data_IF_573802587345
#
_entry.id   IF_573802587345
#
_cell.length_a   1.000
_cell.length_b   1.000
_cell.length_c   1.000
_cell.angle_alpha   90.00
_cell.angle_beta   90.00
_cell.angle_gamma   90.00
#
_symmetry.space_group_name_H-M   'P 1'
#
loop_
_entity.id
_entity.type
_entity.pdbx_description
1 polymer ?
#
# COMPACT_ATOMS: atom_id res chain seq x y z
N UNK A 1 -7.33 10.57 51.94
CA UNK A 1 -6.86 9.68 50.79
C UNK A 1 -6.30 10.13 49.62
N UNK A 2 -5.16 9.55 49.56
CA UNK A 2 -4.57 10.08 48.65
C UNK A 2 -4.99 10.03 47.46
N UNK A 3 -4.50 10.67 46.11
CA UNK A 3 -5.11 10.42 44.87
C UNK A 3 -4.40 9.48 44.39
N UNK A 4 -5.12 8.06 44.10
CA UNK A 4 -3.95 7.22 43.19
C UNK A 4 -3.05 7.65 42.19
N UNK A 5 -2.15 6.88 42.49
CA UNK A 5 -0.55 7.57 41.56
C UNK A 5 -1.57 7.31 40.13
N UNK A 6 -0.51 8.37 39.18
CA UNK A 6 -0.23 7.85 37.77
C UNK A 6 -0.18 6.70 37.28
N UNK A 7 0.15 6.20 37.93
CA UNK A 7 0.91 4.59 37.74
C UNK A 7 -0.51 3.73 37.48
N UNK A 8 -1.24 3.72 38.82
CA UNK A 8 -1.86 2.92 39.11
C UNK A 8 -3.36 3.46 38.73
N UNK A 9 -3.53 4.67 37.38
CA UNK A 9 -4.72 4.80 36.78
C UNK A 9 -5.32 3.45 35.96
N UNK A 10 -6.31 3.09 36.13
CA UNK A 10 -7.18 1.71 35.42
C UNK A 10 -6.93 1.61 33.87
N UNK A 11 -6.99 3.19 33.36
CA UNK A 11 -7.48 3.68 32.19
C UNK A 11 -5.52 3.21 31.35
N UNK A 12 -4.85 4.29 31.84
CA UNK A 12 -3.82 4.10 31.50
C UNK A 12 -2.89 2.81 31.23
N UNK A 13 -3.15 1.84 32.41
CA UNK A 13 -2.84 0.22 32.27
C UNK A 13 -3.59 -0.42 31.13
N UNK A 14 -4.41 -0.14 30.77
CA UNK A 14 -5.47 -0.36 29.61
C UNK A 14 -4.69 -0.18 28.56
N UNK A 15 -4.67 1.03 28.35
CA UNK A 15 -3.49 1.89 26.51
C UNK A 15 -2.14 1.32 27.09
N UNK A 16 -1.08 0.90 27.73
CA UNK A 16 -0.24 0.25 27.80
C UNK A 16 -0.35 -1.25 27.35
N UNK A 17 -1.37 -1.87 27.75
CA UNK A 17 -1.57 -3.40 27.17
C UNK A 17 -1.80 -3.40 25.60
N UNK A 18 -2.69 -2.14 25.21
CA UNK A 18 -2.94 -2.12 23.62
C UNK A 18 -1.91 -1.59 22.84
N UNK A 19 -0.76 -0.66 23.37
CA UNK A 19 -0.17 0.73 22.55
C UNK A 19 1.12 -0.30 22.08
N UNK A 20 1.21 -1.50 21.65
CA UNK A 20 2.29 -2.20 21.11
C UNK A 20 2.04 -3.36 20.48
N UNK A 21 0.67 -3.32 20.73
CA UNK A 21 -0.12 -4.84 20.47
C UNK A 21 -1.81 -5.04 19.67
N UNK A 22 -1.29 -4.17 18.52
CA UNK A 22 -2.48 -4.17 17.52
C UNK A 22 -3.30 -5.06 17.57
N UNK A 23 -3.28 -6.71 17.29
CA UNK A 23 -3.45 -7.93 17.24
C UNK A 23 -4.33 -8.01 18.44
N UNK A 24 -3.78 -7.48 19.90
CA UNK A 24 -5.08 -7.83 20.98
C UNK A 24 -6.06 -6.66 21.13
N UNK A 25 -5.14 -5.57 20.25
CA UNK A 25 -6.33 -4.01 20.51
C UNK A 25 -7.77 -4.96 19.23
N UNK A 26 -7.34 -5.37 18.28
CA UNK A 26 -8.90 -5.88 17.28
C UNK A 26 -9.49 -6.73 17.95
N UNK A 27 -8.77 -8.30 18.83
CA UNK A 27 -9.71 -9.24 19.52
C UNK A 27 -10.31 -8.99 20.22
N UNK A 28 -9.66 -8.24 21.47
CA UNK A 28 -10.01 -7.48 22.60
C UNK A 28 -11.32 -6.49 22.64
N UNK A 29 -10.58 -5.43 21.82
CA UNK A 29 -11.54 -4.23 21.89
C UNK A 29 -12.25 -4.04 20.75
N UNK A 30 -11.76 -4.29 19.11
CA UNK A 30 -12.81 -4.01 18.22
C UNK A 30 -13.81 -5.37 18.51
N UNK A 31 -12.92 -6.52 18.95
CA UNK A 31 -14.02 -7.75 18.46
C UNK A 31 -14.61 -8.00 17.16
N UNK A 32 -12.76 -7.85 16.62
CA UNK A 32 -12.28 -8.75 15.01
C UNK A 32 -11.38 -9.67 15.12
N UNK A 33 -11.26 -11.07 14.87
CA UNK A 33 -10.10 -11.74 15.06
C UNK A 33 -9.70 -11.80 13.51
N UNK A 34 -8.35 -11.07 13.59
CA UNK A 34 -7.78 -10.64 11.90
C UNK A 34 -6.97 -12.21 11.61
N UNK A 35 -7.39 -12.32 10.04
CA UNK A 35 -6.67 -13.34 9.29
C UNK A 35 -5.21 -13.14 9.49
N UNK A 36 -4.04 -14.14 9.41
CA UNK A 36 -2.68 -14.29 9.38
C UNK A 36 -1.79 -13.16 8.97
N UNK A 37 -2.56 -12.86 7.28
CA UNK A 37 -1.96 -11.87 7.15
C UNK A 37 -2.13 -10.54 7.43
N UNK A 38 -3.22 -10.37 8.26
CA UNK A 38 -4.10 -9.19 9.09
C UNK A 38 -2.87 -8.76 10.54
N UNK A 39 -2.60 -10.00 10.74
CA UNK A 39 -1.53 -9.79 11.65
C UNK A 39 -0.46 -9.90 11.65
N UNK A 40 -0.01 -9.98 11.10
CA UNK A 40 1.58 -9.85 9.85
C UNK A 40 1.39 -8.51 9.58
N UNK A 41 0.62 -7.32 9.44
CA UNK A 41 0.33 -6.48 8.97
C UNK A 41 0.21 -5.67 9.97
N UNK A 42 -0.58 -6.06 10.96
CA UNK A 42 -0.77 -4.99 12.35
C UNK A 42 0.57 -4.94 13.21
N UNK A 43 1.55 -6.00 13.43
CA UNK A 43 2.74 -6.23 13.94
C UNK A 43 4.03 -5.15 13.43
N UNK A 44 3.99 -5.22 11.46
CA UNK A 44 4.59 -4.57 10.80
C UNK A 44 4.26 -3.05 11.27
N UNK A 45 2.58 -2.70 11.15
CA UNK A 45 2.69 -1.55 11.35
C UNK A 45 3.07 -1.15 12.87
N UNK A 46 3.05 -1.59 13.93
CA UNK A 46 3.23 -1.33 15.29
C UNK A 46 5.17 -1.32 15.92
N UNK A 47 5.74 -2.13 14.73
CA UNK A 47 7.29 -2.05 15.23
C UNK A 47 7.94 -1.10 14.77
N UNK A 48 8.77 -0.60 15.83
CA UNK A 48 9.45 0.83 15.56
C UNK A 48 10.49 0.58 14.55
N UNK A 49 11.20 -0.34 13.99
CA UNK A 49 11.41 -0.33 13.07
C UNK A 49 11.47 -0.24 11.60
N UNK A 50 9.83 -0.73 11.52
CA UNK A 50 9.47 -0.45 10.31
C UNK A 50 8.49 0.58 9.93
N UNK A 51 9.04 0.90 8.99
CA UNK A 51 8.69 2.88 8.55
C UNK A 51 7.69 2.61 7.01
N UNK A 52 7.56 1.03 6.27
CA UNK A 52 7.21 1.48 5.11
C UNK A 52 6.72 0.03 4.63
N UNK A 53 5.35 -0.34 4.80
CA UNK A 53 4.52 -1.72 4.51
C UNK A 53 4.03 -1.36 3.20
N UNK A 54 4.42 -2.60 2.08
CA UNK A 54 3.46 -2.57 1.07
C UNK A 54 2.72 -3.78 0.69
N UNK A 55 1.45 -3.78 0.45
CA UNK A 55 0.76 -5.01 0.59
C UNK A 55 -0.16 -5.36 -1.00
N UNK A 56 0.54 -6.34 -1.61
CA UNK A 56 -0.01 -6.54 -2.78
C UNK A 56 -1.11 -7.64 -2.54
N UNK A 57 -2.53 -7.60 -3.24
CA UNK A 57 -3.02 -8.97 -3.09
C UNK A 57 -3.81 -9.04 -4.09
N UNK A 58 -4.84 -10.57 -4.24
CA UNK A 58 -6.23 -10.69 -4.93
C UNK A 58 -7.17 -10.01 -3.90
N UNK A 59 -8.49 -9.86 -4.83
CA UNK A 59 -9.52 -9.29 -4.63
C UNK A 59 -10.59 -9.81 -3.28
N UNK A 60 -11.11 -9.49 -2.29
CA UNK A 60 -11.39 -9.90 -1.05
C UNK A 60 -11.11 -10.58 0.00
N UNK A 61 -9.70 -10.60 -0.16
CA UNK A 61 -8.95 -10.83 1.75
C UNK A 61 -9.15 -10.40 2.78
N UNK A 62 -10.61 -8.98 2.43
CA UNK A 62 -10.14 -8.05 4.06
C UNK A 62 -8.89 -6.61 3.69
N UNK A 63 -8.42 -6.68 3.10
CA UNK A 63 -7.19 -5.49 2.78
C UNK A 63 -8.08 -4.09 3.32
N UNK A 64 -8.97 -3.75 2.77
CA UNK A 64 -9.88 -2.33 3.77
C UNK A 64 -10.41 -2.49 5.61
N UNK A 65 -10.48 -4.11 5.60
CA UNK A 65 -10.84 -4.52 7.00
C UNK A 65 -9.51 -4.26 7.99
N UNK A 66 -8.28 -4.62 7.23
CA UNK A 66 -7.24 -4.74 8.02
C UNK A 66 -6.63 -2.94 8.13
N UNK A 67 -6.81 -2.37 7.03
CA UNK A 67 -6.52 -0.96 7.01
C UNK A 67 -7.00 -0.42 8.66
N UNK A 68 -8.61 -1.03 8.70
CA UNK A 68 -9.34 -0.11 9.08
C UNK A 68 -8.77 -0.31 10.59
N UNK A 69 -8.63 -1.51 11.24
CA UNK A 69 -8.25 -1.76 11.97
C UNK A 69 -6.92 -1.21 12.90
N UNK A 70 -6.02 -1.07 11.69
CA UNK A 70 -4.32 -0.36 11.77
C UNK A 70 -4.73 1.41 12.19
N UNK A 71 -5.60 1.74 11.12
CA UNK A 71 -6.24 3.37 11.15
C UNK A 71 -6.96 3.70 12.58
N UNK A 72 -7.92 2.90 13.31
CA UNK A 72 -8.81 2.82 14.53
C UNK A 72 -7.52 3.10 15.98
N UNK A 73 -6.50 1.49 15.93
CA UNK A 73 -5.55 1.43 16.79
C UNK A 73 -4.90 2.53 16.88
N UNK A 74 -4.02 3.12 15.74
CA UNK A 74 -3.29 4.29 15.54
C UNK A 74 -3.81 5.56 16.29
N UNK A 75 -5.04 6.14 15.89
CA UNK A 75 -5.72 7.01 16.54
C UNK A 75 -6.06 6.95 18.30
N UNK A 76 -6.32 5.78 18.54
CA UNK A 76 -6.36 5.64 20.04
C UNK A 76 -5.09 5.11 20.81
N UNK A 77 -4.32 4.36 20.15
CA UNK A 77 -2.97 4.16 20.89
C UNK A 77 -1.95 5.26 20.63
N UNK A 78 -2.00 6.16 19.58
CA UNK A 78 -0.17 6.58 19.59
C UNK A 78 -0.71 8.59 19.33
N UNK A 79 -0.53 8.89 20.80
CA UNK A 79 -1.12 9.98 21.11
C UNK A 79 -0.06 10.95 20.98
N UNK A 80 0.15 12.51 20.56
CA UNK A 80 -0.68 12.70 19.45
C UNK A 80 -0.55 12.18 18.29
N UNK A 81 -1.77 11.94 17.32
CA UNK A 81 -1.53 11.03 16.44
C UNK A 81 -2.21 12.08 14.91
N UNK A 82 -1.80 11.15 13.75
CA UNK A 82 -2.72 11.90 12.74
C UNK A 82 -2.66 10.83 11.78
N UNK A 83 -3.66 10.21 11.11
CA UNK A 83 -3.76 9.20 10.30
C UNK A 83 -4.48 9.46 9.06
N UNK A 84 -3.29 9.93 7.52
CA UNK A 84 -4.23 10.26 6.71
C UNK A 84 -4.74 9.11 5.43
N UNK A 85 -5.69 9.05 5.49
CA UNK A 85 -6.23 7.75 4.20
C UNK A 85 -6.49 8.57 2.67
N UNK A 86 -5.96 7.42 1.84
CA UNK A 86 -6.37 7.84 0.54
C UNK A 86 -6.46 6.91 -0.33
N UNK A 87 -7.14 6.99 -1.72
CA UNK A 87 -7.76 6.35 -2.61
C UNK A 87 -7.59 6.92 -3.52
N UNK A 88 -7.40 6.04 -4.89
CA UNK A 88 -7.57 6.94 -6.72
C UNK A 88 -8.72 7.47 -6.93
N UNK A 89 -9.67 7.31 -6.38
CA UNK A 89 -11.02 7.85 -6.62
C UNK A 89 -12.04 7.92 -4.81
N UNK A 90 -12.75 8.91 -5.08
CA UNK A 90 -13.94 9.34 -4.22
C UNK A 90 -14.44 8.07 -3.64
N UNK A 91 -14.86 7.36 -4.32
CA UNK A 91 -16.07 6.44 -4.49
C UNK A 91 -15.13 4.95 -3.25
N UNK A 92 -13.76 5.05 -3.82
CA UNK A 92 -13.05 3.79 -3.12
C UNK A 92 -12.51 4.80 -1.59
N UNK A 93 -12.30 5.74 -1.13
CA UNK A 93 -11.94 6.23 -0.44
C UNK A 93 -13.07 6.13 0.30
N UNK A 94 -14.26 6.86 -0.06
CA UNK A 94 -15.22 6.92 1.19
C UNK A 94 -16.39 6.01 1.40
N UNK A 95 -16.67 5.37 0.27
CA UNK A 95 -17.98 4.42 0.35
C UNK A 95 -17.01 2.59 0.69
N UNK A 96 -16.03 2.99 0.07
CA UNK A 96 -15.22 2.10 0.54
C UNK A 96 -14.60 1.89 2.32
N UNK A 97 -13.09 2.27 1.98
CA UNK A 97 -11.84 2.45 2.68
C UNK A 97 -12.54 2.76 3.91
N UNK A 98 -12.80 4.20 3.90
CA UNK A 98 -13.74 4.89 5.06
C UNK A 98 -15.05 4.28 5.47
N UNK A 99 -15.55 3.73 4.90
CA UNK A 99 -16.94 3.22 5.50
C UNK A 99 -16.82 2.37 6.37
N UNK A 100 -15.73 1.38 6.18
CA UNK A 100 -15.34 0.02 6.80
C UNK A 100 -14.65 0.86 8.08
N UNK A 101 -13.81 1.79 7.78
CA UNK A 101 -13.22 2.60 9.08
C UNK A 101 -14.61 2.78 9.85
N UNK A 102 -15.45 3.35 9.46
CA UNK A 102 -16.85 4.32 10.39
C UNK A 102 -17.03 2.32 10.90
N UNK A 103 -17.19 1.50 10.55
CA UNK A 103 -18.01 0.05 10.67
C UNK A 103 -17.14 -0.07 12.02
N UNK A 104 -15.78 -0.45 12.00
CA UNK A 104 -14.99 -1.27 12.76
C UNK A 104 -14.62 0.32 14.07
N UNK A 105 -14.91 1.45 14.24
CA UNK A 105 -15.15 2.45 15.05
C UNK A 105 -16.14 2.55 15.92
N UNK A 106 -17.22 2.14 15.22
CA UNK A 106 -18.32 2.01 15.84
C UNK A 106 -18.41 0.53 16.99
N UNK A 107 -17.98 -0.48 16.28
CA UNK A 107 -17.24 -1.72 16.67
C UNK A 107 -16.69 -1.82 18.45
N UNK A 108 -16.10 -0.93 18.49
CA UNK A 108 -15.30 -0.54 19.75
C UNK A 108 -16.25 -0.65 21.36
N UNK A 109 -15.30 -1.78 21.93
CA UNK A 109 -16.25 -1.88 23.16
C UNK A 109 -15.73 -0.84 24.25
N UNK A 110 -16.14 -0.80 24.96
CA UNK A 110 -15.86 0.16 26.39
C UNK A 110 -14.64 -0.10 27.48
N UNK A 111 -13.90 0.77 27.42
CA UNK A 111 -14.21 2.35 27.80
C UNK A 111 -13.70 3.05 26.20
N UNK A 112 -13.49 2.12 24.76
CA UNK A 112 -12.63 2.92 23.98
C UNK A 112 -13.94 3.76 22.81
N UNK A 113 -15.09 3.26 23.33
CA UNK A 113 -16.84 3.22 22.34
C UNK A 113 -17.05 4.73 22.02
N UNK A 114 -16.82 5.47 23.66
CA UNK A 114 -16.62 6.82 23.49
C UNK A 114 -15.90 7.95 23.07
N UNK A 115 -14.86 7.74 22.70
CA UNK A 115 -13.46 8.41 22.77
C UNK A 115 -13.70 8.91 21.22
N UNK A 116 -14.00 8.60 20.59
CA UNK A 116 -13.86 8.89 19.15
C UNK A 116 -15.42 9.53 18.55
N UNK A 117 -15.26 10.75 17.84
CA UNK A 117 -16.22 11.23 16.96
C UNK A 117 -16.02 11.17 15.72
N UNK A 118 -17.31 10.57 15.10
CA UNK A 118 -17.16 10.13 13.71
C UNK A 118 -18.05 10.69 12.67
N UNK A 119 -17.56 11.58 11.35
CA UNK A 119 -17.87 12.54 11.04
C UNK A 119 -17.87 12.39 10.00
N UNK A 120 -18.27 12.68 8.93
CA UNK A 120 -18.40 12.63 6.82
C UNK A 120 -17.12 12.39 6.17
N UNK A 121 -16.13 13.20 6.98
CA UNK A 121 -14.39 12.75 6.18
C UNK A 121 -13.51 12.89 7.31
N UNK A 122 -13.83 12.37 8.09
CA UNK A 122 -12.83 12.12 9.70
C UNK A 122 -13.81 11.96 11.13
N UNK A 123 -12.62 10.78 11.59
CA UNK A 123 -12.63 10.13 12.90
C UNK A 123 -11.49 11.63 13.91
N UNK A 124 -12.50 11.88 14.72
CA UNK A 124 -11.63 12.49 15.55
C UNK A 124 -11.89 11.88 17.14
N UNK A 125 -10.37 11.92 17.81
CA UNK A 125 -10.40 11.93 19.35
C UNK A 125 -11.28 12.96 19.65
N UNK A 126 -12.60 12.95 20.54
CA UNK A 126 -13.43 14.22 21.21
C UNK A 126 -12.43 14.86 22.13
N UNK A 127 -11.24 14.18 22.91
CA UNK A 127 -10.81 15.51 24.23
C UNK A 127 -10.02 15.89 23.22
N UNK A 128 -9.40 15.77 22.14
CA UNK A 128 -8.21 16.51 21.34
C UNK A 128 -8.57 16.30 19.96
N UNK A 129 -9.41 17.05 18.79
CA UNK A 129 -9.76 16.74 18.01
C UNK A 129 -8.73 17.41 17.07
N UNK A 130 -7.85 18.11 17.32
CA UNK A 130 -7.51 18.76 16.42
C UNK A 130 -5.81 18.76 16.32
N UNK A 131 -5.04 17.70 17.48
CA UNK A 131 -4.25 17.14 17.25
C UNK A 131 -4.05 15.35 16.42
N UNK A 132 -5.29 15.02 16.89
CA UNK A 132 -5.47 12.98 17.27
C UNK A 132 -6.68 13.12 15.91
N UNK A 133 -6.40 12.26 14.61
CA UNK A 133 -7.58 12.08 14.41
C UNK A 133 -7.19 10.89 12.99
N UNK A 134 -8.14 10.63 12.01
CA UNK A 134 -7.90 10.20 10.64
C UNK A 134 -9.04 10.85 10.12
N UNK A 135 -7.92 11.20 8.84
CA UNK A 135 -8.89 12.46 8.11
C UNK A 135 -8.47 11.32 6.78
N UNK A 136 -10.07 11.90 5.29
CA UNK A 136 -9.68 11.29 4.06
C UNK A 136 -9.51 12.35 3.49
N UNK A 137 -8.36 12.19 2.51
CA UNK A 137 -7.72 13.12 1.29
C UNK A 137 -7.86 12.36 0.23
N UNK A 138 -8.47 13.08 -1.11
CA UNK A 138 -8.15 12.42 -2.12
C UNK A 138 -6.69 12.52 -2.59
N UNK A 139 -6.68 11.69 -4.06
CA UNK A 139 -5.48 11.30 -4.65
C UNK A 139 -6.17 12.07 -5.94
N UNK A 140 -5.33 12.74 -6.62
CA UNK A 140 -5.64 13.60 -7.78
C UNK A 140 -3.71 14.35 -8.62
N UNK A 141 -3.83 13.85 -9.90
CA UNK A 141 -2.13 14.22 -10.18
C UNK A 141 -2.77 16.02 -10.30
N UNK A 142 -3.57 16.44 -10.16
CA UNK A 142 -4.03 18.30 -10.12
C UNK A 142 -3.92 18.65 -8.95
N UNK A 143 -3.89 18.15 -7.89
CA UNK A 143 -3.47 18.38 -6.57
C UNK A 143 -3.07 17.17 -5.61
N UNK A 144 -1.59 17.25 -6.14
CA UNK A 144 -0.83 16.09 -5.60
C UNK A 144 -0.58 16.62 -4.22
N UNK A 145 -0.51 17.57 -3.38
CA UNK A 145 0.04 18.24 -2.18
C UNK A 145 -1.29 17.88 -1.57
N UNK A 146 -2.49 17.82 -1.61
CA UNK A 146 -3.13 17.13 -0.74
C UNK A 146 -2.89 16.33 0.42
N UNK A 147 -1.75 15.47 0.09
CA UNK A 147 -1.11 14.55 1.38
C UNK A 147 -0.10 15.19 2.03
N UNK A 148 0.53 16.35 1.58
CA UNK A 148 1.28 17.12 2.18
C UNK A 148 0.62 18.13 3.78
N UNK A 149 1.56 18.55 4.54
CA UNK A 149 1.67 19.47 5.66
C UNK A 149 0.89 18.36 6.70
N UNK A 150 1.24 17.64 6.89
CA UNK A 150 0.45 16.54 7.84
C UNK A 150 1.53 16.40 8.64
N UNK A 151 1.57 16.50 9.90
CA UNK A 151 2.85 17.17 10.58
C UNK A 151 2.17 16.77 12.48
N UNK A 152 3.06 15.74 12.99
CA UNK A 152 2.61 15.24 14.04
C UNK A 152 3.56 14.34 14.79
N UNK A 153 3.75 13.76 16.35
CA UNK A 153 4.71 13.22 16.95
C UNK A 153 4.47 11.78 16.05
N UNK A 154 3.41 11.39 15.60
CA UNK A 154 2.66 9.99 15.27
C UNK A 154 2.35 10.26 13.86
N UNK A 155 2.76 9.94 13.09
CA UNK A 155 1.57 9.70 11.65
C UNK A 155 1.71 8.35 11.11
N UNK A 156 0.52 8.17 10.95
CA UNK A 156 0.07 7.32 9.40
C UNK A 156 -0.61 7.40 8.14
N UNK A 157 0.38 7.16 7.47
CA UNK A 157 0.19 7.47 5.76
C UNK A 157 -0.44 5.90 5.26
N UNK A 158 -2.47 5.75 5.17
CA UNK A 158 -2.99 4.36 4.58
C UNK A 158 -3.08 5.36 3.39
N UNK A 159 -2.77 4.37 2.10
CA UNK A 159 -2.96 4.54 0.69
C UNK A 159 -3.86 3.29 0.16
N UNK A 160 -4.95 3.21 0.24
CA UNK A 160 -5.27 1.85 -0.63
C UNK A 160 -5.76 2.15 -1.82
N UNK A 161 -5.48 0.43 -2.41
CA UNK A 161 -5.80 1.02 -3.86
C UNK A 161 -4.86 1.30 -4.65
N UNK A 162 -3.60 1.43 -3.95
CA UNK A 162 -2.22 2.35 -4.76
C UNK A 162 -1.69 2.11 -5.57
N UNK A 163 -1.71 1.19 -6.56
CA UNK A 163 -1.39 0.83 -7.91
C UNK A 163 -2.40 2.20 -8.57
N UNK A 164 -3.30 2.56 -8.42
CA UNK A 164 -4.14 3.84 -9.20
C UNK A 164 -4.00 4.84 -8.89
N UNK A 165 -2.91 5.30 -7.62
CA UNK A 165 -2.06 6.41 -7.03
C UNK A 165 -0.71 6.96 -7.85
N UNK A 166 -1.79 8.41 -8.59
CA UNK A 166 -0.37 8.84 -9.39
C UNK A 166 1.13 9.16 -8.29
N UNK A 167 2.03 8.93 -9.00
CA UNK A 167 3.57 9.38 -8.02
C UNK A 167 3.61 10.34 -7.51
N UNK A 168 3.36 11.54 -8.04
CA UNK A 168 3.76 12.50 -7.97
C UNK A 168 2.96 13.30 -6.28
N UNK A 169 1.77 12.23 -5.80
CA UNK A 169 1.17 12.19 -4.78
C UNK A 169 1.67 11.52 -3.60
N UNK A 170 2.90 10.65 -3.64
CA UNK A 170 3.49 9.73 -3.13
C UNK A 170 5.07 10.94 -2.86
N UNK A 171 4.74 10.83 -3.96
CA UNK A 171 6.53 12.52 -3.83
C UNK A 171 5.65 14.10 -3.05
N UNK A 172 5.33 13.95 -3.23
CA UNK A 172 4.04 15.15 -2.34
C UNK A 172 3.85 14.95 -0.45
N UNK A 173 3.41 14.14 -0.40
CA UNK A 173 3.47 13.16 0.69
C UNK A 173 5.05 12.68 1.79
N UNK A 174 5.75 12.45 0.77
CA UNK A 174 6.99 12.38 1.57
C UNK A 174 7.65 13.09 2.52
N UNK A 175 7.12 14.32 2.65
CA UNK A 175 7.84 15.62 3.02
C UNK A 175 6.82 15.49 4.42
N UNK A 176 5.33 15.03 4.41
CA UNK A 176 4.66 14.46 5.80
C UNK A 176 5.31 13.51 6.63
N UNK A 177 6.42 12.42 5.98
CA UNK A 177 6.55 11.23 6.30
C UNK A 177 8.01 11.25 7.09
N UNK A 178 9.06 12.45 7.10
CA UNK A 178 9.88 12.48 7.55
C UNK A 178 9.88 12.92 9.35
N UNK A 179 9.24 12.79 9.80
CA UNK A 179 9.31 12.13 10.88
C UNK A 179 9.60 10.80 11.63
N UNK A 180 10.22 11.29 13.06
CA UNK A 180 10.67 9.83 13.14
C UNK A 180 9.35 8.62 13.57
N UNK A 181 8.24 9.29 14.00
CA UNK A 181 7.09 7.42 14.11
C UNK A 181 6.39 8.17 13.13
N UNK A 182 6.50 8.28 11.62
CA UNK A 182 6.01 7.80 10.62
C UNK A 182 5.61 6.53 10.29
N UNK A 183 4.91 6.33 9.89
CA UNK A 183 4.67 5.20 8.75
C UNK A 183 3.88 5.32 7.55
N UNK A 184 4.45 4.58 6.34
CA UNK A 184 3.50 4.77 5.90
C UNK A 184 2.73 2.77 5.18
N UNK A 185 1.71 2.94 5.11
CA UNK A 185 0.70 1.88 4.23
C UNK A 185 0.34 2.05 2.70
N UNK A 186 0.86 1.28 2.12
CA UNK A 186 0.13 0.73 1.15
C UNK A 186 -0.45 -0.48 1.17
N UNK A 187 -1.45 -0.75 0.35
CA UNK A 187 -2.59 -1.70 0.12
C UNK A 187 -3.14 -1.48 -1.56
N UNK A 188 -3.17 -2.72 -1.85
CA UNK A 188 -3.55 -2.82 -3.62
C UNK A 188 -3.62 -4.08 -3.88
N UNK A 189 -4.39 -4.43 -4.99
CA UNK A 189 -4.34 -4.97 -6.44
C UNK A 189 -3.23 -4.46 -7.19
N UNK A 190 -2.45 -5.66 -7.88
CA UNK A 190 -1.30 -5.10 -8.41
C UNK A 190 -1.34 -4.87 -9.98
N UNK A 191 -2.69 -4.11 -10.56
CA UNK A 191 -2.96 -3.59 -11.59
C UNK A 191 -2.16 -3.64 -12.86
N UNK A 192 -0.80 -2.99 -12.22
CA UNK A 192 0.13 -2.39 -13.08
C UNK A 192 1.75 -2.69 -13.10
N UNK A 193 2.08 -2.54 -14.00
CA UNK A 193 3.99 -3.77 -13.73
C UNK A 193 4.75 -2.19 -14.26
N UNK A 194 4.12 -0.87 -13.33
CA UNK A 194 4.94 0.49 -13.62
C UNK A 194 4.23 1.21 -12.38
N UNK A 195 4.94 2.39 -11.63
CA UNK A 195 4.65 3.28 -10.46
C UNK A 195 4.85 2.81 -9.61
N UNK A 196 4.62 3.72 -8.55
CA UNK A 196 5.30 3.82 -7.53
C UNK A 196 4.79 2.19 -6.73
N UNK A 197 3.38 2.14 -6.92
CA UNK A 197 3.47 0.57 -5.77
C UNK A 197 4.27 -0.50 -6.31
N UNK A 198 4.06 -0.39 -7.70
CA UNK A 198 5.30 -1.93 -8.67
C UNK A 198 6.70 -1.48 -8.08
N UNK A 199 7.36 -0.11 -7.84
CA UNK A 199 8.54 -0.42 -7.37
C UNK A 199 8.59 -0.73 -6.17
N UNK A 200 8.21 -0.67 -5.43
CA UNK A 200 7.82 -1.05 -3.92
C UNK A 200 8.38 -1.97 -4.01
N UNK A 201 7.71 -3.50 -4.52
CA UNK A 201 7.60 -4.67 -4.64
C UNK A 201 9.34 -5.13 -5.73
N UNK A 202 9.67 -4.26 -6.59
CA UNK A 202 10.67 -4.34 -7.33
C UNK A 202 11.91 -3.81 -6.80
N UNK A 203 12.46 -2.75 -7.63
CA UNK A 203 13.53 -1.48 -7.64
C UNK A 203 13.68 -0.89 -6.09
N UNK A 204 12.67 -0.93 -5.14
CA UNK A 204 12.58 -0.62 -3.50
C UNK A 204 12.47 -1.45 -2.88
N UNK A 205 12.19 -2.68 -3.01
CA UNK A 205 11.68 -3.85 -2.09
C UNK A 205 12.54 -3.46 -0.63
N UNK A 206 14.08 -3.09 -0.77
CA UNK A 206 14.57 -3.18 -0.10
C UNK A 206 14.68 -2.38 1.12
N UNK A 207 14.03 -1.47 1.07
CA UNK A 207 13.11 -0.09 1.51
C UNK A 207 12.33 -0.46 2.31
N UNK A 208 11.62 -1.41 1.69
CA UNK A 208 10.06 -1.31 2.15
C UNK A 208 9.72 -2.82 3.00
N UNK A 209 9.32 -3.11 4.11
CA UNK A 209 8.21 -4.59 4.13
C UNK A 209 7.17 -4.93 3.35
N UNK A 210 7.82 -5.76 2.39
CA UNK A 210 6.93 -6.11 1.33
C UNK A 210 5.63 -7.43 1.76
N UNK A 211 4.41 -7.45 1.51
CA UNK A 211 3.93 -8.45 1.82
C UNK A 211 2.37 -9.18 0.42
N UNK A 212 2.61 -10.03 0.29
CA UNK A 212 1.83 -10.51 -0.89
C UNK A 212 0.83 -12.11 -0.19
N UNK A 213 -0.36 -11.67 -0.67
CA UNK A 213 -1.44 -12.26 -0.30
C UNK A 213 -2.36 -12.47 -1.59
N UNK A 214 -2.53 -14.21 -1.49
CA UNK A 214 -3.52 -14.79 -2.80
C UNK A 214 -4.91 -15.06 -2.14
N UNK A 215 -5.61 -15.10 -2.79
CA UNK A 215 -7.02 -15.35 -2.98
C UNK A 215 -7.15 -16.95 -2.41
N UNK A 216 -6.54 -17.63 -3.19
CA UNK A 216 -6.25 -19.16 -2.25
C UNK A 216 -6.05 -19.23 -1.08
N UNK A 217 -5.23 -18.64 -0.67
CA UNK A 217 -4.52 -18.81 0.65
C UNK A 217 -5.62 -17.91 1.92
N UNK A 218 -6.16 -16.97 1.53
CA UNK A 218 -7.37 -16.14 2.19
C UNK A 218 -8.62 -17.28 2.80
N UNK A 219 -8.83 -17.32 3.88
CA UNK A 219 -9.81 -17.93 4.28
C UNK A 219 -11.42 -17.44 4.10
N UNK A 220 -11.32 -15.83 3.56
CA UNK A 220 -12.28 -14.95 3.08
C UNK A 220 -13.08 -15.02 1.68
N UNK A 221 -12.09 -15.86 0.97
CA UNK A 221 -12.54 -15.99 -0.32
C UNK A 221 -13.10 -17.34 -0.53
N UNK A 222 -13.58 -17.80 -1.13
CA UNK A 222 -14.61 -18.92 -1.52
C UNK A 222 -14.01 -19.88 -2.70
N UNK A 223 -13.69 -20.96 -2.56
CA UNK A 223 -13.42 -21.42 -3.52
C UNK A 223 -13.92 -21.76 -4.87
N UNK A 224 -15.00 -21.73 -4.99
CA UNK A 224 -16.55 -20.94 -5.88
C UNK A 224 -15.83 -19.80 -7.02
N UNK A 225 -14.84 -18.93 -6.13
CA UNK A 225 -14.73 -17.84 -6.83
C UNK A 225 -14.19 -17.76 -7.47
N UNK A 226 -12.74 -18.83 -6.71
CA UNK A 226 -11.78 -18.93 -7.29
C UNK A 226 -11.56 -19.53 -8.60
N UNK A 227 -12.19 -20.86 -8.49
CA UNK A 227 -12.92 -21.79 -9.69
C UNK A 227 -13.68 -21.21 -10.95
N UNK A 228 -14.50 -20.03 -10.65
CA UNK A 228 -15.31 -19.32 -11.22
C UNK A 228 -13.92 -18.45 -12.10
N UNK A 229 -13.30 -17.45 -11.52
CA UNK A 229 -12.30 -16.71 -12.13
C UNK A 229 -11.25 -17.72 -12.90
N UNK A 230 -10.62 -19.16 -13.00
CA UNK A 230 -9.85 -19.61 -13.25
C UNK A 230 -10.97 -20.30 -14.93
N UNK A 231 -12.30 -20.57 -14.45
CA UNK A 231 -12.59 -20.65 -15.89
C UNK A 231 -13.09 -19.30 -16.83
N UNK A 232 -13.49 -18.38 -16.56
CA UNK A 232 -13.79 -17.61 -16.72
C UNK A 232 -12.59 -16.53 -18.28
N UNK A 233 -10.88 -16.61 -17.28
CA UNK A 233 -10.22 -15.80 -17.47
C UNK A 233 -9.10 -16.87 -18.20
N UNK A 234 -9.03 -18.32 -17.32
CA UNK A 234 -7.33 -18.70 -17.14
C UNK A 234 -6.50 -18.72 -16.31
N UNK A 235 -5.60 -19.51 -15.95
CA UNK A 235 -4.62 -19.40 -14.53
C UNK A 235 -3.69 -18.30 -15.30
N UNK A 236 -3.04 -18.49 -16.41
CA UNK A 236 -2.12 -18.00 -16.94
C UNK A 236 -2.47 -16.07 -17.68
N UNK A 237 -3.49 -16.10 -16.92
CA UNK A 237 -4.48 -14.93 -17.85
C UNK A 237 -3.86 -13.05 -16.84
N UNK A 238 -3.72 -12.36 -17.29
CA UNK A 238 -2.96 -10.96 -16.52
C UNK A 238 -4.06 -10.96 -15.19
N UNK A 239 -5.64 -11.34 -15.79
CA UNK A 239 -6.41 -10.83 -14.77
C UNK A 239 -6.84 -11.78 -13.67
N UNK A 240 -6.40 -12.94 -14.05
CA UNK A 240 -6.30 -14.34 -13.05
C UNK A 240 -5.04 -14.00 -12.19
N UNK A 241 -3.61 -13.51 -12.48
CA UNK A 241 -2.49 -12.98 -11.93
C UNK A 241 -3.13 -11.91 -10.66
N UNK A 242 -3.59 -10.73 -11.06
CA UNK A 242 -3.93 -9.81 -10.31
C UNK A 242 -5.33 -10.18 -9.50
N UNK A 243 -6.17 -10.75 -10.20
CA UNK A 243 -7.41 -10.23 -9.06
C UNK A 243 -7.74 -11.75 -8.27
N UNK A 244 -6.98 -12.71 -8.61
CA UNK A 244 -7.07 -14.23 -7.15
C UNK A 244 -5.40 -14.39 -6.83
N UNK A 245 -4.49 -14.36 -7.63
CA UNK A 245 -3.15 -14.91 -7.15
C UNK A 245 -2.44 -13.48 -5.90
N UNK A 246 -3.25 -12.06 -6.53
CA UNK A 246 -2.18 -10.91 -6.35
C UNK A 246 -1.13 -10.74 -6.25
N UNK A 247 -0.72 -11.17 -7.55
CA UNK A 247 0.68 -11.01 -8.80
C UNK A 247 0.93 -9.96 -9.72
N UNK A 248 1.94 -9.11 -9.74
CA UNK A 248 1.77 -8.41 -10.83
C UNK A 248 1.68 -9.08 -12.45
N UNK A 249 0.81 -8.25 -13.27
CA UNK A 249 0.55 -9.30 -14.57
C UNK A 249 1.77 -9.42 -14.97
N UNK A 250 1.57 -10.62 -15.69
CA UNK A 250 2.97 -11.21 -16.82
C UNK A 250 3.61 -10.48 -18.07
N UNK A 251 2.41 -9.81 -18.90
CA UNK A 251 2.26 -8.87 -19.73
C UNK A 251 1.06 -7.35 -19.27
N UNK A 252 1.51 -6.11 -19.36
CA UNK A 252 0.28 -5.43 -20.03
C UNK A 252 -0.65 -5.18 -20.69
N UNK A 253 -1.96 -5.58 -21.23
CA UNK A 253 -3.04 -5.76 -21.98
C UNK A 253 -2.15 -4.79 -23.07
N UNK A 254 -1.87 -3.80 -23.26
CA UNK A 254 -1.56 -2.74 -24.17
C UNK A 254 -0.44 -2.92 -24.40
N UNK A 255 0.43 -4.05 -23.89
CA UNK A 255 2.07 -3.54 -24.41
C UNK A 255 2.10 -4.63 -25.92
N UNK A 256 2.71 -3.96 -26.56
CA UNK A 256 3.42 -4.36 -28.04
C UNK A 256 4.51 -5.18 -27.79
N UNK A 257 5.00 -5.85 -26.80
CA UNK A 257 6.19 -6.66 -26.19
C UNK A 257 6.08 -6.60 -25.07
N UNK A 258 5.41 -8.15 -24.75
CA UNK A 258 5.91 -8.57 -23.09
C UNK A 258 7.13 -8.27 -22.30
N UNK A 259 7.23 -7.80 -21.05
CA UNK A 259 8.08 -7.33 -20.57
C UNK A 259 8.92 -8.79 -20.19
N UNK A 260 8.47 -9.90 -20.38
CA UNK A 260 8.90 -11.83 -20.02
C UNK A 260 9.76 -11.46 -21.60
N UNK A 261 9.04 -11.44 -22.35
CA UNK A 261 10.26 -11.36 -23.55
C UNK A 261 10.79 -10.12 -23.78
N UNK A 262 11.20 -8.84 -23.43
CA UNK A 262 12.32 -8.50 -22.96
C UNK A 262 13.23 -8.33 -21.85
N UNK A 263 12.82 -9.37 -21.06
CA UNK A 263 13.69 -9.68 -20.01
C UNK A 263 14.70 -11.27 -20.49
N UNK A 264 13.60 -12.04 -21.44
CA UNK A 264 14.06 -12.77 -22.08
C UNK A 264 15.55 -12.58 -22.91
N UNK A 265 15.05 -11.43 -23.79
CA UNK A 265 15.67 -10.95 -24.69
C UNK A 265 17.48 -10.75 -23.99
N UNK A 266 17.23 -9.55 -22.74
CA UNK A 266 18.44 -9.21 -22.17
C UNK A 266 18.82 -10.51 -21.59
N UNK A 267 18.42 -11.38 -20.86
CA UNK A 267 19.38 -12.84 -20.41
C UNK A 267 19.80 -13.58 -21.39
N UNK A 268 19.69 -13.81 -22.50
CA UNK A 268 19.56 -14.94 -23.25
C UNK A 268 20.94 -14.69 -24.10
N UNK A 269 22.14 -15.10 -23.87
CA UNK A 269 23.10 -15.15 -24.61
C UNK A 269 22.85 -15.47 -26.13
N UNK A 270 23.30 -14.67 -26.73
CA UNK A 270 23.45 -15.06 -28.52
C UNK A 270 24.49 -14.89 -29.00
N UNK A 271 25.32 -15.95 -30.16
CA UNK A 271 26.08 -16.10 -30.01
C UNK A 271 25.99 -15.22 -31.33
N UNK A 272 26.52 -14.42 -32.21
CA UNK A 272 26.45 -13.70 -33.22
C UNK A 272 28.11 -14.09 -33.92
N UNK A 273 27.28 -14.82 -35.51
CA UNK A 273 28.84 -15.34 -36.16
C UNK A 273 29.51 -14.06 -37.10
N UNK A 274 30.79 -14.15 -36.78
CA UNK A 274 31.75 -13.53 -37.13
C UNK A 274 31.71 -13.00 -38.24
N UNK A 275 31.14 -13.27 -39.13
CA UNK A 275 30.82 -12.58 -41.16
C UNK A 275 29.48 -11.96 -41.00
N UNK A 276 28.62 -11.06 -39.46
CA UNK A 276 27.11 -10.90 -39.88
C UNK A 276 27.56 -9.31 -40.09
N UNK A 277 27.19 -8.91 -40.85
CA UNK A 277 27.38 -7.06 -40.64
C UNK A 277 26.52 -6.63 -39.66
N UNK A 278 26.93 -5.69 -39.30
CA UNK A 278 26.33 -4.15 -38.36
C UNK A 278 25.86 -3.68 -39.00
N UNK A 279 24.59 -3.60 -38.57
CA UNK A 279 23.60 -2.32 -38.71
C UNK A 279 24.12 -1.39 -37.92
N UNK A 280 23.46 -0.22 -38.01
CA UNK A 280 24.01 0.93 -36.92
C UNK A 280 23.01 2.17 -37.65
N UNK A 281 21.43 2.55 -36.52
CA UNK A 281 21.61 3.19 -36.35
C UNK A 281 21.32 4.34 -35.22
N UNK A 282 21.08 5.50 -35.93
CA UNK A 282 21.38 7.20 -35.27
C UNK A 282 20.17 7.96 -35.09
N UNK A 283 19.81 7.52 -33.78
CA UNK A 283 18.93 8.84 -33.61
C UNK A 283 19.36 10.37 -32.71
N UNK A 284 18.96 11.14 -33.80
CA UNK A 284 19.71 12.89 -33.75
C UNK A 284 18.69 13.78 -32.73
N UNK A 285 18.94 13.23 -31.42
CA UNK A 285 18.72 15.03 -30.45
C UNK A 285 18.39 16.24 -31.36
N UNK A 286 17.61 16.95 -31.56
CA UNK A 286 17.95 18.23 -31.56
C UNK A 286 17.99 19.13 -30.55
N UNK A 287 18.15 20.67 -30.44
CA UNK A 287 18.27 21.22 -29.52
C UNK A 287 17.51 21.38 -28.21
N UNK A 288 17.81 20.85 -26.86
CA UNK A 288 17.23 20.35 -25.46
C UNK A 288 18.20 19.63 -24.75
N UNK A 289 17.08 19.15 -24.01
CA UNK A 289 17.94 18.13 -22.79
C UNK A 289 17.93 16.14 -23.29
N UNK A 290 17.24 16.72 -24.55
CA UNK A 290 17.67 15.29 -25.22
C UNK A 290 19.08 14.84 -25.82
N UNK A 291 19.47 13.91 -25.40
CA UNK A 291 20.88 13.16 -26.17
C UNK A 291 20.70 11.96 -27.54
N UNK A 292 21.68 12.54 -28.00
CA UNK A 292 21.33 11.56 -29.36
C UNK A 292 22.17 10.36 -29.12
N UNK A 293 21.35 8.94 -29.71
CA UNK A 293 21.62 7.73 -29.12
C UNK A 293 21.94 7.08 -30.30
N UNK A 294 23.07 6.74 -30.87
CA UNK A 294 23.77 5.60 -31.61
C UNK A 294 23.14 4.29 -30.91
N UNK A 295 22.60 3.59 -32.08
CA UNK A 295 21.89 1.78 -31.63
C UNK A 295 23.18 1.07 -32.67
N UNK A 296 24.22 -0.14 -32.71
CA UNK A 296 24.73 -1.18 -32.81
C UNK A 296 23.73 -2.57 -32.90
N UNK A 297 23.51 -2.82 -34.38
CA UNK A 297 22.79 -4.15 -33.78
C UNK A 297 23.65 -5.03 -35.03
N UNK A 298 23.95 -6.29 -34.45
CA UNK A 298 24.84 -7.60 -35.43
C UNK A 298 24.13 -8.63 -35.10
N UNK A 299 23.22 -9.32 -35.95
CA UNK A 299 22.59 -10.24 -36.09
C UNK A 299 21.33 -9.88 -35.03
N UNK A 300 20.94 -10.79 -34.15
CA UNK A 300 19.74 -10.55 -32.85
C UNK A 300 20.51 -9.99 -32.19
N UNK A 301 21.85 -9.05 -31.78
CA UNK A 301 22.24 -8.67 -30.78
C UNK A 301 22.20 -7.23 -31.20
N UNK A 302 21.91 -6.82 -30.29
CA UNK A 302 21.84 -4.94 -29.64
C UNK A 302 23.03 -4.81 -28.70
N UNK A 303 23.88 -4.39 -29.27
CA UNK A 303 25.06 -3.80 -28.67
C UNK A 303 24.70 -2.46 -27.52
N UNK A 304 25.21 -2.51 -26.21
CA UNK A 304 25.20 -0.87 -25.85
C UNK A 304 24.94 -0.07 -26.03
N UNK A 305 23.80 1.25 -26.17
CA UNK A 305 23.86 2.46 -26.55
C UNK A 305 24.82 3.28 -26.47
N UNK A 306 25.53 4.21 -27.45
CA UNK A 306 26.49 4.82 -27.11
C UNK A 306 26.03 6.33 -27.33
#
# INVERSE_FOLDING_TARGET
>A
MNAPSPQDNPFLKLMRRYRDDPVRFAQEVIGIEPDEWQVELLDAIAAPAVRRVSVRSGHGVGKSTGVAMAAIWHVLMRYPSKTVVTAPTSAQLFDACFAEMKNVAKRLKPPFNNLLEIKSDRIELKSAPESTFISCRTSRSEQPEALAGVHSENVLLLADEASGIPEAVFEAASGSMSGHSATTVLTGNPTRNTGFFYDTHTRLRDDWYTMHVSCVDSPRVSEDFVTDMQRRYGEDSPAYHVRVLGNFPPSEEDTVIPVALVEHAFNNEVKVHEDTAGVWGLDVARQGDDSSVLCKRQGPVVHPLT
#
